data_IF_452022994719
#
_entry.id   IF_452022994719
#
_cell.length_a   1.000
_cell.length_b   1.000
_cell.length_c   1.000
_cell.angle_alpha   90.00
_cell.angle_beta   90.00
_cell.angle_gamma   90.00
#
_symmetry.space_group_name_H-M   'P 1'
#
loop_
_entity.id
_entity.type
_entity.pdbx_description
1 polymer ?
#
# COMPACT_ATOMS: atom_id res chain seq x y z
N UNK A 1 -10.47 -9.53 -6.72
CA UNK A 1 -9.26 -8.09 -5.71
C UNK A 1 -9.87 -6.69 -6.33
N UNK A 2 -10.54 -6.31 -7.24
CA UNK A 2 -11.59 -5.17 -7.07
C UNK A 2 -11.74 -4.87 -6.24
N UNK A 3 -12.56 -5.71 -6.28
CA UNK A 3 -14.09 -5.54 -4.85
C UNK A 3 -13.79 -5.17 -3.45
N UNK A 4 -12.00 -5.86 -3.08
CA UNK A 4 -11.25 -5.26 -2.29
C UNK A 4 -11.02 -3.80 -2.18
N UNK A 5 -10.35 -3.51 -3.45
CA UNK A 5 -9.82 -1.82 -3.71
C UNK A 5 -11.12 -0.71 -3.30
N UNK A 6 -12.35 -1.50 -4.19
CA UNK A 6 -13.36 -0.33 -4.13
C UNK A 6 -14.22 -0.59 -2.34
N UNK A 7 -13.82 -1.65 -1.53
CA UNK A 7 -14.48 -2.27 -0.23
C UNK A 7 -13.40 -0.77 0.81
N UNK A 8 -12.27 -0.99 0.24
CA UNK A 8 -10.91 0.06 1.30
C UNK A 8 -10.90 1.11 0.41
N UNK A 9 -11.74 1.70 0.08
CA UNK A 9 -11.94 3.37 -1.14
C UNK A 9 -10.28 3.41 -1.50
N UNK A 10 -9.60 2.33 -1.49
CA UNK A 10 -8.15 2.60 -2.55
C UNK A 10 -8.53 2.71 -3.97
N UNK A 11 -8.11 3.88 -4.79
CA UNK A 11 -8.60 4.67 -5.80
C UNK A 11 -7.25 3.49 -6.83
N UNK A 12 -7.82 2.44 -7.43
CA UNK A 12 -6.75 1.52 -8.51
C UNK A 12 -6.36 2.62 -9.98
N UNK A 13 -5.61 3.17 -9.71
CA UNK A 13 -4.68 4.22 -10.97
C UNK A 13 -4.20 2.97 -12.07
N UNK A 14 -4.16 1.87 -11.79
CA UNK A 14 -3.79 0.73 -13.00
C UNK A 14 -4.56 -0.75 -12.82
N UNK A 15 -5.44 -1.45 -13.51
CA UNK A 15 -5.99 -2.41 -13.49
C UNK A 15 -6.11 -2.80 -14.98
N UNK A 16 -5.07 -3.96 -14.85
CA UNK A 16 -4.70 -5.17 -16.38
C UNK A 16 -5.20 -6.42 -16.02
N UNK A 17 -6.44 -6.59 -16.48
CA UNK A 17 -7.04 -8.15 -16.64
C UNK A 17 -6.50 -9.03 -17.46
N UNK A 18 -5.22 -8.66 -17.99
CA UNK A 18 -4.97 -9.46 -18.93
C UNK A 18 -3.34 -10.60 -18.12
N UNK A 19 -3.03 -9.47 -17.37
CA UNK A 19 -1.76 -10.52 -16.21
C UNK A 19 -2.50 -10.33 -14.95
N UNK A 20 -3.74 -9.93 -14.59
CA UNK A 20 -4.30 -9.94 -13.42
C UNK A 20 -4.00 -8.70 -12.37
N UNK A 21 -3.56 -7.79 -12.77
CA UNK A 21 -2.45 -6.34 -11.60
C UNK A 21 -3.36 -5.89 -11.43
N UNK A 22 -3.74 -5.38 -10.53
CA UNK A 22 -4.70 -4.41 -10.08
C UNK A 22 -3.68 -3.20 -8.95
N UNK A 23 -2.98 -2.11 -8.91
CA UNK A 23 -2.66 -1.24 -8.34
C UNK A 23 -3.23 0.27 -7.96
N UNK A 24 -2.86 0.98 -7.06
CA UNK A 24 -3.32 1.85 -6.55
C UNK A 24 -2.24 2.92 -5.60
N UNK A 25 -2.34 4.20 -5.56
CA UNK A 25 -1.58 5.07 -4.60
C UNK A 25 -2.54 5.69 -3.79
N UNK A 26 -1.83 6.19 -2.66
CA UNK A 26 -3.14 7.41 -1.62
C UNK A 26 -1.58 7.59 -0.55
N UNK A 27 -2.54 9.15 -0.34
CA UNK A 27 -1.67 9.47 0.85
C UNK A 27 -2.45 10.04 2.49
N UNK A 28 -3.86 9.45 2.10
CA UNK A 28 -5.19 9.34 3.25
C UNK A 28 -4.65 8.98 4.22
N UNK A 29 -4.78 9.46 5.70
CA UNK A 29 -3.66 8.97 6.85
C UNK A 29 -4.30 7.56 7.67
N UNK A 30 -5.74 7.54 7.17
CA UNK A 30 -6.38 6.79 8.17
C UNK A 30 -6.38 5.59 7.30
N UNK A 31 -6.14 5.25 6.07
CA UNK A 31 -5.89 4.10 5.27
C UNK A 31 -3.69 3.96 5.41
N UNK A 32 -3.30 4.75 5.02
CA UNK A 32 -1.88 4.91 5.36
C UNK A 32 -1.53 4.23 6.49
N UNK A 33 -2.02 4.95 7.21
CA UNK A 33 -1.58 3.82 9.19
C UNK A 33 -1.90 2.71 9.00
N UNK A 34 -2.94 2.09 8.40
CA UNK A 34 -3.22 0.61 8.57
C UNK A 34 -2.27 -0.23 7.63
N UNK A 35 -1.66 0.28 6.62
CA UNK A 35 -0.90 -0.39 5.98
C UNK A 35 1.08 -0.06 5.90
N UNK A 36 1.32 1.02 6.85
CA UNK A 36 2.59 1.69 6.78
C UNK A 36 2.69 1.24 8.38
N UNK A 37 3.82 0.95 8.65
CA UNK A 37 4.07 1.38 10.15
C UNK A 37 5.57 2.16 10.13
N UNK A 38 4.86 3.37 11.03
CA UNK A 38 5.81 4.69 11.13
C UNK A 38 6.37 4.58 12.33
N UNK A 39 6.39 3.03 13.45
CA UNK A 39 6.35 3.63 14.69
C UNK A 39 8.41 3.68 14.77
N UNK A 40 9.07 3.78 13.62
CA UNK A 40 10.80 3.46 13.88
C UNK A 40 10.82 5.19 13.51
N UNK A 41 10.28 5.63 12.88
CA UNK A 41 10.31 6.98 12.29
C UNK A 41 10.93 8.06 13.64
N UNK A 42 11.97 9.12 13.93
CA UNK A 42 12.35 9.80 14.69
C UNK A 42 11.13 10.92 15.59
N UNK A 43 10.26 10.77 14.87
CA UNK A 43 9.28 11.87 15.43
C UNK A 43 8.10 11.49 15.31
N UNK A 44 6.63 12.00 15.19
CA UNK A 44 5.57 11.50 14.87
C UNK A 44 4.75 12.51 14.26
N UNK A 45 5.03 13.85 14.48
CA UNK A 45 4.76 14.70 14.03
C UNK A 45 5.12 15.48 12.95
N UNK A 46 3.76 16.06 11.34
CA UNK A 46 4.46 16.59 10.14
C UNK A 46 5.20 15.40 9.34
N UNK A 47 4.60 14.44 9.25
CA UNK A 47 4.82 13.22 8.67
C UNK A 47 4.01 13.37 7.44
N UNK A 48 4.27 13.00 6.17
CA UNK A 48 3.13 12.78 4.99
C UNK A 48 3.67 11.44 4.53
N UNK A 49 2.63 10.94 4.60
CA UNK A 49 2.51 9.03 4.63
C UNK A 49 1.83 9.04 3.18
N UNK A 50 2.83 8.30 1.78
CA UNK A 50 2.63 8.04 0.73
C UNK A 50 2.65 6.08 0.33
N UNK A 51 1.41 5.84 0.05
CA UNK A 51 1.95 4.34 0.07
C UNK A 51 1.39 3.76 -1.17
N UNK A 52 1.55 2.61 -1.91
CA UNK A 52 1.49 2.28 -3.15
C UNK A 52 1.13 0.94 -2.94
N UNK A 53 -0.24 -0.09 -3.03
CA UNK A 53 -0.37 -1.49 -3.53
C UNK A 53 -0.88 -1.93 -4.49
N UNK A 54 0.06 -2.87 -4.75
CA UNK A 54 0.22 -3.63 -5.96
C UNK A 54 -0.84 -5.37 -5.38
N UNK A 55 -1.76 -5.25 -6.09
CA UNK A 55 -2.22 -6.88 -5.87
C UNK A 55 -2.01 -7.53 -7.27
N UNK A 56 -1.51 -8.96 -7.17
CA UNK A 56 -1.50 -9.70 -8.65
C UNK A 56 -2.19 -10.77 -8.60
N UNK A 57 -3.60 -11.14 -9.57
CA UNK A 57 -3.90 -12.77 -9.18
C UNK A 57 -3.54 -13.32 -10.58
N UNK A 58 -3.13 -14.17 -10.56
CA UNK A 58 -2.85 -15.19 -11.76
C UNK A 58 -3.21 -16.64 -11.16
N UNK A 59 -3.30 -17.42 -12.25
CA UNK A 59 -3.66 -18.82 -11.90
C UNK A 59 -2.36 -19.52 -12.16
N UNK A 60 -1.88 -20.56 -11.49
CA UNK A 60 -0.77 -21.51 -11.73
C UNK A 60 -1.09 -22.69 -12.33
N UNK A 61 -2.01 -23.32 -13.31
CA UNK A 61 -2.80 -24.61 -13.33
C UNK A 61 -3.31 -25.27 -12.01
N UNK A 62 -2.54 -25.26 -10.64
CA UNK A 62 -3.52 -25.55 -9.31
C UNK A 62 -3.72 -24.15 -8.67
N UNK A 63 -5.03 -23.87 -9.13
CA UNK A 63 -5.69 -22.87 -8.37
C UNK A 63 -5.43 -21.55 -8.97
N UNK A 64 -5.79 -20.19 -8.04
CA UNK A 64 -5.70 -19.06 -7.66
C UNK A 64 -4.46 -18.58 -7.23
N UNK A 65 -3.60 -18.17 -7.32
CA UNK A 65 -2.79 -17.52 -6.68
C UNK A 65 -2.60 -16.02 -6.17
N UNK A 66 -2.64 -15.39 -5.06
CA UNK A 66 -2.78 -13.73 -4.79
C UNK A 66 -1.58 -13.23 -4.21
N UNK A 67 -0.66 -12.17 -4.99
CA UNK A 67 0.51 -11.37 -4.02
C UNK A 67 -0.22 -10.39 -4.10
N UNK A 68 0.27 -9.60 -3.10
CA UNK A 68 0.00 -8.32 -2.67
C UNK A 68 1.00 -7.92 -2.24
N UNK A 69 1.66 -7.09 -2.75
CA UNK A 69 2.59 -6.22 -2.50
C UNK A 69 2.06 -4.22 -2.09
N UNK A 70 2.69 -4.18 -0.63
CA UNK A 70 2.23 -2.78 0.03
C UNK A 70 3.97 -2.42 0.12
N UNK A 71 4.15 -1.00 -0.39
CA UNK A 71 5.56 -0.27 -0.14
C UNK A 71 5.21 1.66 -0.12
N UNK A 72 5.81 1.94 1.17
CA UNK A 72 5.43 3.27 1.22
C UNK A 72 6.63 4.38 1.62
N UNK A 73 6.38 5.46 1.78
CA UNK A 73 7.11 6.81 2.22
C UNK A 73 6.54 7.40 2.87
N UNK A 74 7.49 7.79 3.73
CA UNK A 74 7.20 8.93 4.66
C UNK A 74 7.98 10.34 4.37
N UNK A 75 7.48 11.35 4.41
CA UNK A 75 7.83 12.67 3.79
C UNK A 75 7.79 13.50 5.03
N UNK A 76 9.10 14.27 5.93
CA UNK A 76 9.11 14.74 6.74
C UNK A 76 9.88 16.47 6.57
N UNK A 77 9.26 17.08 6.47
CA UNK A 77 9.37 18.86 6.38
C UNK A 77 10.05 18.78 8.16
N UNK A 78 11.43 19.16 7.79
CA UNK A 78 11.99 19.57 8.85
C UNK A 78 12.75 21.01 8.96
N UNK A 79 12.58 21.71 10.22
CA UNK A 79 13.22 23.00 10.16
C UNK A 79 14.06 23.49 9.33
N UNK A 80 14.60 22.60 8.81
CA UNK A 80 15.82 23.03 7.69
C UNK A 80 16.27 22.47 6.45
N UNK A 81 15.07 21.66 5.82
CA UNK A 81 14.97 21.04 5.06
C UNK A 81 13.73 19.85 4.80
N UNK A 82 13.79 19.55 3.34
CA UNK A 82 13.05 17.63 3.53
C UNK A 82 13.56 16.50 3.93
N UNK A 83 13.39 15.88 4.42
CA UNK A 83 13.95 14.29 4.45
C UNK A 83 12.49 12.98 4.29
N UNK A 84 12.86 12.12 3.63
CA UNK A 84 12.04 11.25 3.03
C UNK A 84 12.63 9.78 3.42
N UNK A 85 11.84 8.84 4.13
CA UNK A 85 12.00 7.62 4.89
C UNK A 85 11.32 6.72 3.79
N UNK A 86 11.77 5.80 3.53
CA UNK A 86 11.08 4.10 3.60
C UNK A 86 10.40 3.51 4.58
N UNK A 87 9.10 3.08 4.32
CA UNK A 87 8.32 2.61 4.86
C UNK A 87 8.31 1.26 5.43
N UNK A 88 8.26 0.62 6.38
CA UNK A 88 8.14 -1.27 6.94
C UNK A 88 6.69 -1.24 6.82
N UNK A 89 6.10 -2.31 5.50
CA UNK A 89 4.79 -2.63 5.33
C UNK A 89 4.55 -3.79 6.71
N UNK A 90 3.13 -2.94 7.02
CA UNK A 90 1.94 -4.42 7.48
C UNK A 90 1.93 -4.98 6.63
N UNK A 91 2.48 -6.70 6.82
CA UNK A 91 2.01 -7.56 5.96
C UNK A 91 0.52 -7.99 6.35
N UNK A 92 -0.73 -7.97 5.82
CA UNK A 92 -2.61 -8.41 6.09
C UNK A 92 -2.39 -9.55 4.81
N UNK A 93 -1.82 -11.07 5.85
CA UNK A 93 -2.74 -11.90 5.21
C UNK A 93 -4.11 -12.15 4.52
N UNK A 94 -4.48 -12.01 3.47
CA UNK A 94 -5.69 -12.13 2.67
C UNK A 94 -5.96 -13.71 2.69
N UNK A 95 -6.60 -14.20 3.16
CA UNK A 95 -6.93 -15.76 3.57
C UNK A 95 -8.31 -15.51 2.97
N UNK A 96 -9.17 -16.01 1.29
CA UNK A 96 -10.52 -15.94 1.14
C UNK A 96 -10.92 -17.30 1.94
N UNK A 97 -12.32 -16.98 2.42
CA UNK A 97 -13.07 -18.37 2.96
C UNK A 97 -14.01 -18.72 1.94
#
# INVERSE_FOLDING_TARGET
MERYFRERAITASVNDQNTGIIAGTGDDPELSSLYLDCSLLPQTQNIQEHYRIVAQVWSAGEGSNVSVMVTGTAGLDIANGSATYRITVKLYRYCPS
#
